data_IF_146613045100
#
_entry.id   IF_146613045100
#
_cell.length_a   1.000
_cell.length_b   1.000
_cell.length_c   1.000
_cell.angle_alpha   90.00
_cell.angle_beta   90.00
_cell.angle_gamma   90.00
#
_symmetry.space_group_name_H-M   'P 1'
#
loop_
_entity.id
_entity.type
_entity.pdbx_description
1 polymer ?
#
# COMPACT_ATOMS: atom_id res chain seq x y z
N UNK A 1 48.42 -66.94 -25.42
CA UNK A 1 48.19 -68.55 -25.12
C UNK A 1 47.18 -69.09 -25.20
N UNK A 2 46.68 -69.98 -25.53
CA UNK A 2 46.03 -71.11 -26.26
C UNK A 2 44.51 -70.46 -25.18
N UNK A 3 43.12 -70.42 -26.30
CA UNK A 3 42.48 -71.55 -26.74
C UNK A 3 41.88 -72.18 -25.03
N UNK A 4 40.67 -72.14 -25.48
CA UNK A 4 39.60 -72.49 -25.84
C UNK A 4 38.27 -73.51 -25.10
N UNK A 5 36.95 -73.56 -25.22
CA UNK A 5 36.05 -74.49 -26.55
C UNK A 5 34.99 -74.39 -26.38
N UNK A 6 34.34 -74.81 -27.37
CA UNK A 6 32.70 -74.47 -27.09
C UNK A 6 31.75 -75.16 -26.70
N UNK A 7 30.26 -75.17 -26.15
CA UNK A 7 29.59 -75.85 -26.28
C UNK A 7 28.09 -75.60 -25.30
N UNK A 8 26.76 -75.77 -26.92
CA UNK A 8 25.71 -75.55 -26.60
C UNK A 8 24.96 -76.44 -27.64
N UNK A 9 23.94 -76.88 -27.29
CA UNK A 9 23.18 -76.18 -26.12
C UNK A 9 22.47 -78.38 -25.98
N UNK A 10 21.40 -78.32 -24.76
CA UNK A 10 19.67 -78.42 -26.42
C UNK A 10 18.18 -77.55 -24.77
N UNK A 11 17.17 -77.55 -25.82
CA UNK A 11 16.57 -76.62 -25.25
C UNK A 11 15.28 -77.40 -24.69
N UNK A 12 15.00 -76.72 -23.53
CA UNK A 12 12.70 -76.13 -23.37
C UNK A 12 13.25 -75.50 -21.84
N UNK A 13 11.60 -74.63 -22.11
CA UNK A 13 10.83 -74.38 -23.00
C UNK A 13 9.54 -73.62 -22.37
N UNK A 14 9.36 -72.73 -22.88
CA UNK A 14 8.34 -71.89 -22.39
C UNK A 14 8.41 -69.97 -22.51
N UNK A 15 7.58 -69.31 -23.94
CA UNK A 15 7.54 -68.37 -23.83
C UNK A 15 6.61 -67.89 -23.26
N UNK A 16 7.02 -66.73 -22.59
CA UNK A 16 5.70 -65.04 -23.25
C UNK A 16 6.39 -63.34 -22.80
N UNK A 17 5.85 -62.79 -23.02
CA UNK A 17 6.15 -61.44 -23.12
C UNK A 17 7.57 -61.00 -22.61
N UNK A 18 8.55 -60.09 -22.68
CA UNK A 18 9.15 -59.13 -22.79
C UNK A 18 8.85 -57.52 -22.81
N UNK A 19 8.12 -57.13 -21.74
CA UNK A 19 7.73 -55.84 -22.08
C UNK A 19 8.99 -54.61 -21.26
N UNK A 20 9.05 -54.06 -21.78
CA UNK A 20 10.19 -52.64 -21.19
C UNK A 20 9.89 -52.16 -19.99
N UNK A 21 10.92 -52.25 -18.85
CA UNK A 21 10.61 -51.14 -18.02
C UNK A 21 11.99 -50.43 -18.42
N UNK A 22 11.05 -48.69 -18.12
CA UNK A 22 12.36 -47.67 -18.77
C UNK A 22 13.01 -47.23 -17.42
N UNK A 23 13.98 -47.24 -17.09
CA UNK A 23 14.79 -46.54 -16.47
C UNK A 23 14.00 -45.51 -15.51
N UNK A 24 13.56 -45.27 -13.71
CA UNK A 24 13.91 -44.57 -12.93
C UNK A 24 14.93 -43.51 -13.01
N UNK A 25 15.13 -42.52 -13.82
CA UNK A 25 16.23 -41.55 -13.25
C UNK A 25 15.89 -40.83 -11.78
N UNK A 26 16.80 -41.66 -10.84
CA UNK A 26 17.07 -40.82 -9.68
C UNK A 26 16.92 -39.42 -9.36
N UNK A 27 15.62 -38.84 -9.35
CA UNK A 27 15.90 -37.20 -8.82
C UNK A 27 16.51 -36.74 -7.70
N UNK A 28 17.16 -35.91 -7.69
CA UNK A 28 17.71 -35.31 -6.85
C UNK A 28 16.73 -34.49 -5.76
N UNK A 29 17.03 -35.07 -4.65
CA UNK A 29 16.32 -34.14 -3.31
C UNK A 29 15.96 -33.35 -2.67
N UNK A 30 17.34 -32.26 -3.10
CA UNK A 30 17.52 -31.09 -3.39
C UNK A 30 16.82 -30.43 -4.55
N UNK A 31 16.27 -30.84 -5.08
CA UNK A 31 15.07 -29.97 -6.53
C UNK A 31 14.24 -29.98 -6.00
N UNK A 32 13.25 -30.32 -4.60
CA UNK A 32 12.00 -30.21 -4.22
C UNK A 32 11.72 -28.45 -4.73
N UNK A 33 10.46 -28.60 -5.61
CA UNK A 33 9.36 -27.15 -5.63
C UNK A 33 9.09 -26.82 -4.07
N UNK A 34 9.19 -25.72 -3.39
CA UNK A 34 8.98 -24.84 -2.28
C UNK A 34 7.28 -25.30 -2.25
N UNK A 35 6.81 -26.10 -1.25
CA UNK A 35 5.17 -26.52 -1.29
C UNK A 35 4.58 -25.39 -1.79
N UNK A 36 3.76 -25.08 -2.94
CA UNK A 36 2.71 -24.00 -3.36
C UNK A 36 1.43 -24.57 -2.07
N UNK A 37 1.63 -23.51 -1.08
CA UNK A 37 0.50 -23.79 -0.23
C UNK A 37 -0.50 -22.73 -0.73
N UNK A 38 -1.42 -23.39 -1.48
CA UNK A 38 -2.61 -22.53 -2.00
C UNK A 38 -2.94 -21.94 -1.14
N UNK A 39 -3.07 -20.53 -1.64
CA UNK A 39 -3.90 -19.27 -0.92
C UNK A 39 -4.73 -19.48 -0.96
N UNK A 40 -6.35 -19.03 -0.19
CA UNK A 40 -7.89 -19.38 -0.48
C UNK A 40 -7.90 -18.67 -2.17
N UNK A 41 -8.99 -19.47 -2.58
CA UNK A 41 -9.07 -18.71 -4.00
C UNK A 41 -9.58 -17.75 -3.90
N UNK A 42 -9.71 -16.56 -4.96
CA UNK A 42 -9.61 -15.68 -4.63
C UNK A 42 -11.29 -14.82 -4.52
N UNK A 43 -11.95 -15.07 -3.32
CA UNK A 43 -12.99 -14.75 -2.98
C UNK A 43 -12.54 -13.02 -2.08
N UNK A 44 -13.86 -12.46 -2.47
CA UNK A 44 -13.95 -11.13 -1.91
C UNK A 44 -13.42 -11.25 -0.35
N UNK A 45 -12.32 -10.67 0.25
CA UNK A 45 -11.65 -10.76 1.09
C UNK A 45 -12.52 -9.21 2.11
N UNK A 46 -13.61 -10.04 2.84
CA UNK A 46 -14.29 -9.25 3.46
C UNK A 46 -13.57 -8.21 4.93
N UNK A 47 -13.61 -7.09 5.57
CA UNK A 47 -12.51 -6.51 6.38
C UNK A 47 -11.15 -6.76 6.47
N UNK A 48 -10.44 -5.63 6.99
CA UNK A 48 -8.79 -5.71 7.03
C UNK A 48 -9.04 -6.69 8.74
N UNK A 49 -9.43 -7.51 8.86
CA UNK A 49 -9.74 -8.08 10.84
C UNK A 49 -9.11 -9.67 10.49
N UNK A 50 -8.03 -9.96 9.69
CA UNK A 50 -7.59 -11.17 9.15
C UNK A 50 -6.73 -11.85 9.94
N UNK A 51 -6.11 -12.53 10.88
CA UNK A 51 -5.50 -13.20 11.54
C UNK A 51 -3.90 -13.14 10.83
N UNK A 52 -3.83 -13.23 9.30
CA UNK A 52 -3.07 -13.09 7.87
C UNK A 52 -2.43 -12.05 7.98
N UNK A 53 -3.15 -10.83 8.35
CA UNK A 53 -2.53 -9.29 8.02
C UNK A 53 -1.87 -8.76 9.24
N UNK A 54 -1.91 -9.66 10.47
CA UNK A 54 -1.64 -8.93 11.80
C UNK A 54 -0.20 -9.26 11.63
N UNK A 55 0.55 -10.15 11.09
CA UNK A 55 2.31 -9.87 10.70
C UNK A 55 2.74 -8.43 10.05
N UNK A 56 1.98 -8.35 9.10
CA UNK A 56 2.33 -7.33 8.24
C UNK A 56 1.54 -5.90 8.96
N UNK A 57 0.96 -5.71 9.85
CA UNK A 57 0.28 -4.70 10.22
C UNK A 57 1.61 -4.55 11.21
N UNK A 58 2.00 -5.59 11.49
CA UNK A 58 2.99 -5.31 12.93
C UNK A 58 4.84 -4.87 12.84
N UNK A 59 4.63 -4.96 10.84
CA UNK A 59 6.42 -3.68 10.41
C UNK A 59 6.29 -3.13 11.05
N UNK A 60 5.09 -1.78 10.79
CA UNK A 60 4.96 -0.68 11.17
C UNK A 60 6.20 -0.40 12.16
N UNK A 61 5.61 -1.35 13.28
CA UNK A 61 6.46 -1.30 14.45
C UNK A 61 8.08 -1.41 14.21
N UNK A 62 8.25 -2.25 13.80
CA UNK A 62 9.75 -2.64 12.88
C UNK A 62 10.72 -1.10 12.74
N UNK A 63 9.89 -1.02 11.57
CA UNK A 63 10.59 0.49 10.60
C UNK A 63 10.20 1.47 11.32
N UNK A 64 9.72 1.79 12.54
CA UNK A 64 9.30 2.92 13.10
C UNK A 64 10.33 2.92 14.26
N UNK A 65 10.56 2.08 14.80
CA UNK A 65 11.46 1.67 15.70
C UNK A 65 13.00 2.05 15.54
N UNK A 66 13.54 1.48 14.20
CA UNK A 66 14.55 1.30 13.62
C UNK A 66 15.11 2.90 13.40
N UNK A 67 13.73 3.61 12.34
CA UNK A 67 14.02 5.24 12.38
C UNK A 67 13.97 5.85 13.81
N UNK A 68 13.92 5.66 14.86
CA UNK A 68 13.79 6.28 15.98
C UNK A 68 15.11 5.92 16.94
N UNK A 69 15.49 4.93 16.96
CA UNK A 69 17.26 4.16 17.16
C UNK A 69 17.88 5.77 16.52
N UNK A 70 17.80 5.21 14.99
CA UNK A 70 18.92 6.37 13.68
C UNK A 70 18.87 7.84 14.27
N UNK A 71 17.44 8.42 14.71
CA UNK A 71 16.84 9.61 15.55
C UNK A 71 18.41 9.96 16.54
N UNK A 72 18.18 8.76 17.43
CA UNK A 72 18.85 9.01 18.83
C UNK A 72 20.23 8.98 18.55
N UNK A 73 20.72 8.27 17.57
CA UNK A 73 22.12 8.20 17.37
C UNK A 73 22.72 9.37 16.26
N UNK A 74 21.81 10.35 16.20
CA UNK A 74 22.14 11.30 15.23
C UNK A 74 22.76 11.37 13.70
N UNK A 75 22.12 10.38 13.69
CA UNK A 75 22.00 9.90 12.08
C UNK A 75 21.04 10.92 10.87
N UNK A 76 19.97 11.51 11.90
CA UNK A 76 19.02 12.52 11.00
C UNK A 76 18.05 13.10 12.19
N UNK A 77 17.71 14.32 11.98
CA UNK A 77 16.87 14.85 12.99
C UNK A 77 15.42 14.32 12.59
N UNK A 78 15.00 13.96 14.04
CA UNK A 78 13.38 13.79 13.97
C UNK A 78 13.10 14.18 15.66
N UNK A 79 12.38 15.12 15.78
CA UNK A 79 12.02 15.74 17.11
C UNK A 79 10.80 15.11 16.90
N UNK A 80 9.63 14.17 16.28
CA UNK A 80 8.36 14.19 16.29
C UNK A 80 8.33 12.08 16.52
N UNK A 81 9.16 11.04 16.17
CA UNK A 81 9.37 9.99 15.83
C UNK A 81 9.39 9.01 17.62
N UNK A 82 10.65 10.05 18.35
CA UNK A 82 10.42 9.62 19.67
C UNK A 82 9.51 9.64 20.86
N UNK A 83 8.45 10.91 20.38
CA UNK A 83 7.25 11.34 21.14
C UNK A 83 6.09 10.41 20.68
N UNK A 84 5.97 9.90 19.35
CA UNK A 84 5.36 8.68 18.24
C UNK A 84 5.60 7.42 18.65
N UNK A 85 6.61 7.42 18.70
CA UNK A 85 6.90 5.87 18.66
C UNK A 85 7.33 5.03 20.28
N UNK A 86 6.57 3.99 20.36
CA UNK A 86 6.98 3.16 22.02
C UNK A 86 8.44 3.51 22.06
N UNK A 87 8.81 3.35 23.23
CA UNK A 87 10.03 3.51 23.60
C UNK A 87 10.30 1.51 23.89
N UNK A 88 9.74 0.88 24.20
CA UNK A 88 10.05 -0.40 23.98
C UNK A 88 10.13 -0.94 22.28
N UNK A 89 9.82 -0.42 21.51
CA UNK A 89 10.17 -0.73 19.88
C UNK A 89 11.33 -0.20 19.41
N UNK A 90 11.83 0.47 19.81
CA UNK A 90 13.42 1.23 19.69
C UNK A 90 14.90 0.29 20.52
N UNK A 91 14.29 -0.94 20.14
CA UNK A 91 15.34 -2.08 20.20
C UNK A 91 16.56 -2.05 19.32
N UNK A 92 17.86 -1.93 19.25
CA UNK A 92 19.04 -1.82 18.95
C UNK A 92 18.58 -3.21 17.71
N UNK A 93 19.15 -2.31 16.35
CA UNK A 93 19.21 -3.13 15.00
C UNK A 93 20.96 -2.83 14.97
N UNK A 94 21.34 -3.42 14.09
CA UNK A 94 23.28 -3.69 13.63
C UNK A 94 23.36 -2.00 12.89
N UNK A 95 24.26 -1.45 13.08
CA UNK A 95 24.95 -0.14 11.92
C UNK A 95 24.67 -0.21 10.51
N UNK A 96 25.07 -1.67 10.03
CA UNK A 96 24.49 -2.03 8.62
C UNK A 96 22.78 -1.58 8.39
N UNK A 97 22.23 -1.91 9.34
CA UNK A 97 20.77 -1.43 9.07
C UNK A 97 20.06 0.42 9.82
N UNK A 98 21.06 0.42 10.34
CA UNK A 98 21.06 1.82 10.84
C UNK A 98 21.14 2.61 9.36
N UNK A 99 22.23 2.31 9.02
CA UNK A 99 22.78 2.77 7.68
C UNK A 99 22.11 2.41 6.70
N UNK A 100 20.87 1.93 6.35
CA UNK A 100 20.45 1.87 5.36
C UNK A 100 18.78 2.19 5.89
N UNK A 101 18.23 2.31 6.73
CA UNK A 101 17.59 3.06 7.84
C UNK A 101 17.36 4.66 7.45
N UNK A 102 18.74 4.97 7.08
CA UNK A 102 19.23 6.76 7.06
C UNK A 102 18.89 7.03 5.46
N UNK A 103 19.26 6.28 4.51
CA UNK A 103 19.10 6.22 3.46
C UNK A 103 17.77 6.06 2.61
N UNK A 104 16.50 4.96 3.59
CA UNK A 104 15.80 5.20 3.21
C UNK A 104 14.73 6.25 3.72
N UNK A 105 14.71 6.79 5.27
CA UNK A 105 14.36 8.04 5.48
C UNK A 105 14.77 9.37 4.74
N UNK A 106 16.24 9.71 4.73
CA UNK A 106 16.43 10.73 3.66
C UNK A 106 15.73 11.08 2.07
N UNK A 107 15.93 9.41 1.35
CA UNK A 107 15.12 9.29 0.44
C UNK A 107 13.93 9.81 0.20
N UNK A 108 13.05 9.28 1.24
CA UNK A 108 11.79 9.98 1.16
C UNK A 108 11.23 11.28 1.73
N UNK A 109 12.69 11.84 2.46
CA UNK A 109 11.96 13.51 2.73
C UNK A 109 12.57 14.27 1.33
N UNK A 110 13.41 13.89 0.42
CA UNK A 110 13.94 14.47 -0.15
C UNK A 110 12.94 14.14 -1.21
N UNK A 111 12.47 13.33 -1.84
CA UNK A 111 11.52 13.02 -2.64
C UNK A 111 10.30 14.23 -2.16
N UNK A 112 9.75 14.35 -1.25
CA UNK A 112 8.95 14.55 -0.89
C UNK A 112 8.83 16.71 -0.87
N UNK A 113 10.63 17.03 -0.11
CA UNK A 113 10.83 18.16 -0.49
C UNK A 113 10.99 18.67 -2.33
N UNK A 114 11.45 17.59 -3.04
CA UNK A 114 12.01 18.04 -4.70
C UNK A 114 10.61 18.38 -5.37
N UNK A 115 9.33 17.14 -4.86
CA UNK A 115 8.34 17.54 -5.65
C UNK A 115 7.52 18.93 -5.17
N UNK A 116 7.72 19.19 -3.77
CA UNK A 116 6.84 20.28 -3.55
C UNK A 116 7.26 21.48 -4.74
N UNK A 117 8.77 21.40 -4.60
CA UNK A 117 9.60 22.72 -5.50
C UNK A 117 9.38 22.28 -7.08
N UNK A 118 8.61 21.55 -7.84
CA UNK A 118 8.80 21.66 -9.08
C UNK A 118 7.11 21.27 -9.61
N UNK A 119 6.45 21.16 -8.25
CA UNK A 119 4.94 21.51 -8.67
C UNK A 119 4.62 22.24 -9.24
N UNK A 120 3.74 22.60 -10.01
CA UNK A 120 2.87 23.83 -10.65
C UNK A 120 2.40 24.99 -8.96
N UNK A 121 2.97 26.47 -9.23
CA UNK A 121 2.49 26.81 -7.73
C UNK A 121 1.76 27.67 -7.48
N UNK A 122 0.53 27.15 -8.60
CA UNK A 122 -0.71 28.05 -9.00
C UNK A 122 -1.69 26.57 -8.51
N UNK A 123 -1.42 25.36 -8.21
CA UNK A 123 -2.56 24.37 -8.19
C UNK A 123 -1.89 23.94 -6.47
N UNK A 124 -2.88 23.42 -5.77
CA UNK A 124 -2.40 23.17 -4.45
C UNK A 124 -1.39 21.43 -4.61
N UNK A 125 -1.22 21.39 -3.02
CA UNK A 125 -0.49 20.13 -2.91
C UNK A 125 -0.88 19.20 -1.94
N UNK A 126 -0.96 18.35 -2.85
CA UNK A 126 -1.48 16.80 -2.12
C UNK A 126 0.17 15.76 -1.80
N UNK A 127 -0.19 15.10 -0.41
CA UNK A 127 0.96 13.95 -0.20
C UNK A 127 0.08 12.94 0.19
N UNK A 128 0.31 12.18 -0.17
CA UNK A 128 0.01 9.94 0.37
C UNK A 128 0.84 9.52 0.63
N UNK A 129 0.82 9.36 2.08
CA UNK A 129 1.47 8.22 2.43
C UNK A 129 0.97 6.41 2.78
N UNK A 130 1.75 5.83 1.68
CA UNK A 130 0.27 4.56 1.61
C UNK A 130 0.55 3.52 2.49
N UNK A 131 0.30 3.35 3.54
CA UNK A 131 1.05 2.46 4.30
C UNK A 131 1.89 2.70 5.67
N UNK A 132 1.45 4.23 6.05
CA UNK A 132 1.91 5.17 6.76
C UNK A 132 2.23 4.85 8.14
N UNK A 133 1.47 3.72 8.82
CA UNK A 133 1.99 3.54 9.89
C UNK A 133 2.77 4.64 11.21
N UNK A 134 3.68 4.75 11.34
CA UNK A 134 4.20 5.62 12.62
C UNK A 134 4.87 6.90 12.05
N UNK A 135 5.40 6.87 10.53
CA UNK A 135 5.86 7.97 9.70
C UNK A 135 5.58 9.22 10.14
N UNK A 136 6.54 9.83 10.08
CA UNK A 136 7.14 11.48 10.27
C UNK A 136 6.79 12.41 9.14
N UNK A 137 6.88 11.58 7.86
CA UNK A 137 7.06 12.35 6.90
C UNK A 137 5.98 14.18 6.76
N UNK A 138 4.93 13.83 6.95
CA UNK A 138 4.20 15.07 7.27
C UNK A 138 4.41 15.95 8.22
N UNK A 139 4.94 15.49 9.24
CA UNK A 139 5.79 17.05 10.31
C UNK A 139 6.95 17.45 9.59
N UNK A 140 7.61 16.69 8.95
CA UNK A 140 8.92 16.88 7.89
C UNK A 140 8.52 18.01 6.81
N UNK A 141 7.75 17.47 5.91
CA UNK A 141 6.76 18.69 5.19
C UNK A 141 6.48 19.79 5.75
N UNK A 142 5.42 20.14 6.82
CA UNK A 142 4.76 20.77 7.62
C UNK A 142 5.67 21.98 8.18
N UNK A 143 6.70 21.21 8.75
CA UNK A 143 7.34 22.36 9.12
C UNK A 143 8.78 22.93 8.27
N UNK A 144 8.90 22.78 6.92
CA UNK A 144 9.75 23.13 6.40
C UNK A 144 8.72 23.54 4.82
N UNK A 145 7.92 23.27 4.46
CA UNK A 145 7.11 23.83 3.34
C UNK A 145 7.05 25.21 2.87
N UNK A 146 6.98 26.11 3.67
CA UNK A 146 7.38 28.09 3.41
C UNK A 146 8.87 27.99 3.00
N UNK A 147 9.73 27.33 3.18
CA UNK A 147 11.05 26.99 3.10
C UNK A 147 11.53 26.58 1.22
N UNK A 148 10.71 26.26 1.16
CA UNK A 148 10.36 25.57 -0.09
C UNK A 148 9.73 26.20 -1.31
N UNK A 149 8.26 27.32 -0.60
CA UNK A 149 8.15 28.40 -1.43
C UNK A 149 6.64 27.88 -1.26
N UNK A 150 5.87 27.34 -0.65
CA UNK A 150 4.43 27.16 -0.57
C UNK A 150 4.46 27.14 0.56
N UNK A 151 2.87 27.28 0.78
CA UNK A 151 2.28 27.76 2.11
C UNK A 151 2.12 26.57 2.93
N UNK A 152 1.96 26.39 4.11
CA UNK A 152 1.09 25.13 4.79
C UNK A 152 -0.26 25.06 4.57
N UNK A 153 -0.82 26.40 4.29
CA UNK A 153 -2.25 26.06 3.73
C UNK A 153 -2.41 25.62 2.38
N UNK A 154 -1.56 25.32 1.40
CA UNK A 154 -1.31 24.61 0.25
C UNK A 154 -1.75 23.28 0.24
N UNK A 155 -1.42 22.45 1.08
CA UNK A 155 -0.89 21.31 1.62
C UNK A 155 -2.21 20.89 1.90
N UNK A 156 -2.40 19.42 1.49
CA UNK A 156 -3.11 18.49 2.44
C UNK A 156 -2.74 17.16 2.44
N UNK A 157 -1.92 16.40 3.46
CA UNK A 157 -1.37 15.53 3.57
C UNK A 157 -2.06 14.37 4.33
N UNK A 158 -2.25 13.21 3.37
CA UNK A 158 -3.25 12.26 3.61
C UNK A 158 -2.08 11.04 4.24
N UNK A 159 -2.47 10.11 5.20
CA UNK A 159 -1.95 8.58 5.80
C UNK A 159 -2.63 7.96 5.91
N UNK A 160 -2.49 6.70 4.68
CA UNK A 160 -3.73 5.76 4.44
C UNK A 160 -3.09 4.29 5.06
N UNK A 161 -3.65 4.18 6.04
CA UNK A 161 -3.61 2.39 6.57
C UNK A 161 -4.58 1.72 6.99
N UNK A 162 -4.46 0.37 7.38
CA UNK A 162 -5.54 -0.30 8.03
C UNK A 162 -6.09 0.35 8.86
N UNK A 163 -7.58 0.26 9.30
CA UNK A 163 -8.44 0.71 10.34
C UNK A 163 -7.73 0.78 11.89
N UNK A 164 -7.45 -0.21 12.16
CA UNK A 164 -6.32 -0.87 13.34
C UNK A 164 -5.14 0.12 13.81
N UNK A 165 -4.30 0.44 12.37
CA UNK A 165 -3.18 1.32 12.32
C UNK A 165 -3.38 3.12 13.06
N UNK A 166 -4.51 3.06 12.08
CA UNK A 166 -5.32 4.36 12.32
C UNK A 166 -5.77 4.57 13.48
N UNK A 167 -6.38 3.71 14.36
CA UNK A 167 -7.00 3.87 15.12
C UNK A 167 -6.15 4.13 16.50
N UNK A 168 -4.59 3.56 16.21
CA UNK A 168 -3.77 3.48 17.20
C UNK A 168 -3.21 4.95 16.78
N UNK A 169 -2.75 5.28 15.26
CA UNK A 169 -2.40 6.67 15.71
C UNK A 169 -2.68 7.56 16.05
N UNK A 170 -4.35 7.94 15.45
CA UNK A 170 -5.10 8.92 16.09
C UNK A 170 -5.07 8.63 17.68
N UNK A 171 -4.98 7.98 18.40
CA UNK A 171 -4.75 7.83 19.85
C UNK A 171 -3.52 8.65 20.49
N UNK A 172 -2.59 7.80 19.75
CA UNK A 172 -0.95 8.59 20.21
C UNK A 172 -0.89 10.21 19.86
N UNK A 173 -1.48 10.55 18.55
CA UNK A 173 -1.24 11.81 18.05
C UNK A 173 -1.91 12.42 19.30
N UNK A 174 -3.44 12.29 19.61
CA UNK A 174 -4.41 12.71 20.89
C UNK A 174 -2.98 13.02 21.99
N UNK A 175 -3.48 12.02 22.03
CA UNK A 175 -2.26 11.91 23.82
C UNK A 175 -1.07 13.05 24.05
N UNK A 176 -0.32 12.59 22.52
CA UNK A 176 1.18 13.35 22.34
C UNK A 176 1.15 14.79 22.12
N UNK A 177 -0.59 15.77 21.47
CA UNK A 177 -0.21 16.67 21.05
C UNK A 177 0.58 17.78 21.54
N UNK A 178 0.19 18.06 22.91
CA UNK A 178 1.10 19.06 23.82
C UNK A 178 2.20 19.11 24.06
N UNK A 179 2.61 17.75 23.95
CA UNK A 179 4.63 17.33 24.00
C UNK A 179 5.01 17.21 22.65
N UNK A 180 4.24 16.86 21.79
CA UNK A 180 4.89 16.73 20.37
C UNK A 180 5.50 18.23 19.97
N UNK A 181 6.29 18.22 19.55
CA UNK A 181 7.52 19.71 19.31
C UNK A 181 6.38 20.47 17.79
N UNK A 182 6.01 21.65 17.90
CA UNK A 182 5.61 22.51 16.90
C UNK A 182 3.75 21.48 16.66
N UNK A 183 3.86 20.59 17.45
CA UNK A 183 2.48 19.60 17.31
C UNK A 183 1.11 20.50 16.69
N UNK A 184 0.73 21.17 18.32
CA UNK A 184 -0.69 21.90 17.65
C UNK A 184 -0.66 23.06 16.69
N UNK A 185 0.41 23.95 16.88
CA UNK A 185 0.33 24.98 15.55
C UNK A 185 1.46 24.36 13.84
N UNK A 186 1.65 23.12 13.83
CA UNK A 186 1.63 22.57 12.94
C UNK A 186 0.29 21.97 12.21
N UNK A 187 -0.40 21.47 13.44
CA UNK A 187 -1.58 20.90 13.22
C UNK A 187 -2.70 22.51 12.79
N UNK A 188 -2.44 23.60 13.12
CA UNK A 188 -3.31 25.25 13.19
C UNK A 188 -4.18 24.51 14.35
N UNK A 189 -4.49 24.05 15.48
CA UNK A 189 -5.02 23.78 16.17
C UNK A 189 -4.50 24.55 17.52
N UNK A 190 -4.12 25.86 17.27
CA UNK A 190 -4.05 26.84 18.38
C UNK A 190 -4.34 28.17 17.79
N UNK A 191 -5.35 28.40 16.36
CA UNK A 191 -5.60 29.77 15.67
C UNK A 191 -6.81 29.67 16.19
N UNK A 192 -6.70 30.56 18.09
CA UNK A 192 -8.15 30.55 18.63
C UNK A 192 -8.61 31.61 19.81
N UNK A 193 -7.84 32.54 18.54
CA UNK A 193 -7.98 34.14 19.59
C UNK A 193 -8.44 35.06 18.35
N UNK A 194 -9.40 34.17 17.79
CA UNK A 194 -10.27 35.94 17.26
C UNK A 194 -11.67 35.90 17.93
N UNK A 195 -12.76 36.99 17.80
CA UNK A 195 -13.61 37.16 18.30
C UNK A 195 -14.63 36.17 17.78
N UNK A 196 -15.83 35.91 18.46
CA UNK A 196 -16.44 34.33 18.52
C UNK A 196 -17.53 34.68 17.64
N UNK A 197 -17.40 33.79 16.14
CA UNK A 197 -18.10 34.44 14.84
C UNK A 197 -17.37 33.77 13.80
N UNK A 198 -15.82 33.80 13.71
CA UNK A 198 -14.89 33.01 12.76
C UNK A 198 -15.06 31.48 13.20
N UNK A 199 -15.06 30.61 12.14
CA UNK A 199 -14.87 29.26 12.29
C UNK A 199 -13.44 29.14 12.61
N UNK A 200 -13.11 28.27 14.12
CA UNK A 200 -11.91 27.83 14.69
C UNK A 200 -11.27 26.96 13.85
N UNK A 201 -10.29 26.58 13.88
CA UNK A 201 -9.82 24.80 13.14
C UNK A 201 -10.05 24.21 14.28
N UNK A 202 -11.13 23.04 14.10
CA UNK A 202 -12.06 21.83 15.25
C UNK A 202 -11.31 20.75 14.35
N UNK A 203 -11.17 19.54 15.51
CA UNK A 203 -10.93 18.55 15.13
C UNK A 203 -12.04 18.14 14.29
N UNK A 204 -12.28 17.30 13.12
CA UNK A 204 -13.02 16.98 12.82
C UNK A 204 -13.63 15.52 13.23
N UNK A 205 -13.99 15.43 14.11
CA UNK A 205 -14.14 14.09 14.44
C UNK A 205 -15.59 13.42 13.91
N UNK A 206 -15.71 12.44 13.01
CA UNK A 206 -16.76 12.09 12.63
C UNK A 206 -16.80 10.30 13.18
N UNK A 207 -18.34 10.00 13.06
CA UNK A 207 -17.74 8.30 13.26
C UNK A 207 -18.64 7.69 12.19
N UNK A 208 -17.39 7.24 11.43
CA UNK A 208 -17.84 6.37 10.26
C UNK A 208 -18.44 5.06 10.53
N UNK A 209 -20.42 5.02 10.37
CA UNK A 209 -21.11 3.77 10.13
C UNK A 209 -20.42 2.79 9.59
N UNK A 210 -19.79 2.22 9.05
CA UNK A 210 -19.79 1.04 7.96
C UNK A 210 -20.26 -0.25 8.84
N UNK A 211 -21.62 -0.47 8.41
CA UNK A 211 -22.69 -1.63 8.32
C UNK A 211 -21.93 -2.45 7.14
N UNK A 212 -22.37 -4.03 7.72
CA UNK A 212 -21.84 -4.71 6.50
C UNK A 212 -22.63 -4.94 5.34
N UNK A 213 -22.22 -4.86 3.95
CA UNK A 213 -22.82 -4.12 2.82
C UNK A 213 -23.76 -5.98 2.38
N UNK A 214 -24.77 -5.33 2.01
CA UNK A 214 -26.29 -6.46 1.83
C UNK A 214 -25.33 -7.37 0.10
N UNK A 215 -25.11 -8.68 1.07
CA UNK A 215 -24.79 -9.70 0.02
C UNK A 215 -25.95 -10.26 -1.17
N UNK A 216 -26.57 -8.87 -2.00
CA UNK A 216 -28.05 -9.40 -2.76
C UNK A 216 -28.13 -8.21 -3.63
N UNK A 217 -27.31 -7.37 -4.34
CA UNK A 217 -27.72 -6.53 -5.53
C UNK A 217 -26.53 -6.62 -6.78
N UNK A 218 -26.74 -7.57 -7.80
CA UNK A 218 -26.10 -7.52 -8.72
C UNK A 218 -26.07 -6.11 -9.49
N UNK A 219 -25.25 -5.69 -10.68
CA UNK A 219 -25.27 -4.76 -11.22
C UNK A 219 -26.11 -4.52 -12.38
N UNK A 220 -27.23 -3.48 -12.05
CA UNK A 220 -28.14 -2.82 -13.26
C UNK A 220 -27.29 -2.81 -14.24
N UNK A 221 -27.38 -2.94 -15.54
CA UNK A 221 -26.37 -2.49 -16.91
C UNK A 221 -26.54 -1.07 -16.93
N UNK A 222 -25.30 -0.42 -16.94
CA UNK A 222 -25.64 1.55 -17.22
C UNK A 222 -26.40 1.29 -18.33
N UNK A 223 -27.30 2.74 -18.28
CA UNK A 223 -27.94 2.67 -19.76
C UNK A 223 -26.82 3.13 -20.62
N UNK A 224 -27.11 3.44 -22.29
CA UNK A 224 -26.17 3.51 -22.94
C UNK A 224 -26.21 4.84 -23.58
N UNK A 225 -24.61 5.50 -23.73
CA UNK A 225 -24.59 6.95 -23.80
C UNK A 225 -24.80 7.61 -25.10
N UNK A 226 -25.55 8.67 -25.50
CA UNK A 226 -25.82 9.25 -26.56
C UNK A 226 -25.11 8.81 -28.02
N UNK A 227 -25.14 8.92 -28.83
CA UNK A 227 -24.39 8.39 -29.88
C UNK A 227 -24.29 9.49 -30.94
N UNK A 228 -23.47 10.21 -31.04
CA UNK A 228 -22.79 11.64 -31.38
C UNK A 228 -22.86 11.38 -33.33
N UNK A 229 -23.52 11.45 -33.84
CA UNK A 229 -23.76 11.67 -35.22
C UNK A 229 -24.15 11.96 -36.13
N UNK A 230 -24.19 13.32 -37.12
CA UNK A 230 -25.47 14.23 -37.46
C UNK A 230 -25.88 14.01 -38.44
N UNK A 231 -27.07 13.94 -38.81
CA UNK A 231 -28.19 13.70 -39.87
C UNK A 231 -28.93 14.81 -39.96
N UNK A 232 -30.06 15.11 -41.12
CA UNK A 232 -30.74 16.05 -41.44
C UNK A 232 -32.21 15.88 -41.31
N UNK A 233 -33.13 16.65 -40.96
CA UNK A 233 -34.46 16.40 -41.23
C UNK A 233 -35.16 15.62 -40.84
N UNK A 234 -36.84 15.41 -40.80
CA UNK A 234 -37.25 16.00 -41.14
C UNK A 234 -38.64 16.46 -40.20
N UNK A 235 -39.69 17.67 -40.33
CA UNK A 235 -41.00 18.03 -39.23
C UNK A 235 -41.93 17.08 -39.22
N UNK A 236 -42.60 17.27 -38.93
CA UNK A 236 -44.37 16.79 -38.32
C UNK A 236 -44.34 15.56 -37.16
N UNK A 237 -45.25 15.49 -36.41
CA UNK A 237 -46.22 16.50 -35.77
C UNK A 237 -47.53 15.96 -35.23
N UNK A 238 -48.21 16.15 -34.23
CA UNK A 238 -49.73 16.32 -33.95
C UNK A 238 -50.00 15.32 -32.95
N UNK A 239 -50.65 15.70 -31.73
CA UNK A 239 -51.84 15.46 -30.97
C UNK A 239 -51.84 14.21 -29.84
N UNK A 240 -52.41 14.96 -28.96
CA UNK A 240 -52.87 14.06 -27.74
C UNK A 240 -54.26 13.06 -27.90
N UNK A 241 -54.90 11.93 -27.20
CA UNK A 241 -56.12 11.39 -27.03
C UNK A 241 -55.92 10.31 -25.68
N UNK A 242 -57.10 10.33 -25.38
CA UNK A 242 -57.29 9.66 -23.82
C UNK A 242 -58.03 7.80 -23.48
N UNK A 243 -57.84 7.12 -22.77
CA UNK A 243 -58.58 6.40 -21.85
C UNK A 243 -59.42 5.25 -23.04
N UNK A 244 -60.19 5.08 -21.98
CA UNK A 244 -60.14 4.33 -20.45
C UNK A 244 -60.61 2.75 -20.32
N UNK A 245 -60.67 2.01 -19.37
CA UNK A 245 -61.22 1.29 -19.10
C UNK A 245 -60.74 -0.02 -17.82
N UNK A 246 -61.30 -0.40 -17.48
CA UNK A 246 -61.18 -1.48 -16.31
C UNK A 246 -62.22 -2.61 -16.36
N UNK A 247 -62.95 -3.93 -15.63
CA UNK A 247 -62.38 -3.74 -14.31
C UNK A 247 -62.04 -5.47 -14.12
N UNK A 248 -62.15 -6.27 -13.09
CA UNK A 248 -62.86 -6.76 -11.86
C UNK A 248 -62.31 -7.04 -10.45
N UNK A 249 -62.22 -7.45 -9.46
CA UNK A 249 -62.13 -8.32 -8.19
C UNK A 249 -62.73 -9.78 -8.54
N UNK A 250 -62.89 -10.07 -7.46
CA UNK A 250 -62.52 -10.49 -6.14
C UNK A 250 -62.10 -12.53 -5.85
N UNK A 251 -61.80 -12.98 -4.96
CA UNK A 251 -62.54 -13.35 -3.86
C UNK A 251 -61.38 -13.90 -2.44
N UNK A 252 -62.09 -13.81 -1.08
CA UNK A 252 -61.74 -14.20 0.42
C UNK A 252 -61.28 -16.20 0.33
N UNK A 253 -60.98 -16.64 1.28
CA UNK A 253 -60.72 -17.88 1.60
C UNK A 253 -60.25 -18.02 2.95
N UNK A 254 -60.65 -17.93 4.48
CA UNK A 254 -60.71 -18.44 5.50
C UNK A 254 -60.76 -19.90 5.80
N UNK A 255 -60.03 -20.53 6.26
CA UNK A 255 -59.53 -20.17 7.81
C UNK A 255 -58.50 -21.36 8.95
N UNK A 256 -57.70 -21.31 9.54
CA UNK A 256 -57.11 -21.71 10.93
C UNK A 256 -56.81 -23.18 11.01
N UNK A 257 -55.82 -23.65 11.66
CA UNK A 257 -55.82 -24.98 12.80
C UNK A 257 -54.47 -24.68 13.65
N UNK A 258 -54.39 -25.53 14.95
CA UNK A 258 -53.52 -24.96 15.89
C UNK A 258 -52.94 -26.53 16.55
N UNK A 259 -51.61 -26.57 16.48
CA UNK A 259 -50.92 -26.93 17.65
C UNK A 259 -49.87 -27.10 18.37
N UNK A 260 -49.10 -27.43 19.07
CA UNK A 260 -47.43 -27.42 19.70
C UNK A 260 -47.84 -28.38 20.89
N UNK A 261 -46.43 -28.61 21.62
CA UNK A 261 -45.21 -27.96 21.63
C UNK A 261 -43.58 -29.44 21.24
N UNK A 262 -42.85 -28.82 21.25
CA UNK A 262 -41.33 -29.60 21.91
C UNK A 262 -40.20 -28.92 22.05
N UNK A 263 -39.39 -29.60 23.01
CA UNK A 263 -38.74 -28.57 24.21
C UNK A 263 -37.17 -28.58 23.99
N UNK A 264 -36.58 -27.52 24.19
CA UNK A 264 -34.95 -27.07 24.41
C UNK A 264 -34.28 -27.60 24.07
N UNK A 265 -32.98 -27.08 23.53
CA UNK A 265 -31.50 -26.66 24.14
C UNK A 265 -31.31 -25.72 23.40
N UNK A 266 -30.25 -25.07 23.95
CA UNK A 266 -29.89 -23.58 23.64
C UNK A 266 -28.33 -22.95 24.01
N UNK A 267 -27.97 -23.01 22.64
CA UNK A 267 -26.51 -22.62 22.85
C UNK A 267 -26.57 -22.05 21.74
N UNK A 268 -27.12 -20.68 21.70
CA UNK A 268 -27.46 -19.54 20.37
C UNK A 268 -25.76 -18.90 21.08
N UNK A 269 -24.58 -19.68 20.15
CA UNK A 269 -23.40 -18.68 20.63
C UNK A 269 -23.11 -17.12 19.50
N UNK A 270 -23.84 -16.48 19.76
CA UNK A 270 -24.48 -14.62 19.70
C UNK A 270 -22.93 -14.13 19.58
N UNK A 271 -22.54 -14.31 18.28
CA UNK A 271 -21.18 -13.80 17.49
C UNK A 271 -21.23 -12.58 18.07
N UNK A 272 -20.56 -11.94 18.58
CA UNK A 272 -20.42 -10.25 19.22
C UNK A 272 -19.85 -9.45 17.71
N UNK A 273 -20.28 -9.22 16.42
CA UNK A 273 -19.58 -8.66 15.46
C UNK A 273 -18.84 -7.24 16.16
N UNK A 274 -17.99 -6.93 16.71
CA UNK A 274 -17.67 -5.53 17.65
C UNK A 274 -17.35 -4.33 15.99
N UNK A 275 -17.97 -3.83 15.84
CA UNK A 275 -18.08 -2.39 15.15
C UNK A 275 -16.93 -1.49 16.04
N UNK A 276 -15.68 -1.97 15.28
CA UNK A 276 -14.62 -1.13 15.62
C UNK A 276 -14.67 0.45 14.84
N UNK A 277 -15.06 1.51 15.84
CA UNK A 277 -15.73 2.74 15.40
C UNK A 277 -14.09 3.51 15.15
N UNK A 278 -13.87 3.57 13.61
CA UNK A 278 -12.61 4.55 13.84
C UNK A 278 -12.89 6.21 13.53
N UNK A 279 -12.03 6.64 14.75
CA UNK A 279 -12.32 7.60 14.94
C UNK A 279 -11.15 8.40 13.68
N UNK A 280 -11.58 8.89 12.89
CA UNK A 280 -10.81 10.09 11.80
C UNK A 280 -10.30 11.23 12.22
N UNK A 281 -8.60 10.86 11.99
CA UNK A 281 -8.50 12.63 12.59
C UNK A 281 -8.12 13.47 11.61
N UNK A 282 -8.57 14.62 11.46
CA UNK A 282 -8.92 15.80 10.51
C UNK A 282 -8.21 16.59 10.97
N UNK A 283 -7.93 18.04 10.01
CA UNK A 283 -7.45 18.99 10.44
C UNK A 283 -7.92 19.62 8.86
N UNK A 284 -7.10 20.71 8.80
CA UNK A 284 -6.83 21.67 7.72
C UNK A 284 -6.16 21.13 6.67
N UNK A 285 -5.40 20.64 6.72
CA UNK A 285 -4.28 19.98 5.55
C UNK A 285 -3.58 18.66 6.55
N UNK A 286 -3.75 17.87 7.70
CA UNK A 286 -3.71 16.41 7.82
C UNK A 286 -4.93 15.37 8.00
N UNK A 287 -4.97 14.39 7.10
CA UNK A 287 -5.74 13.42 7.09
C UNK A 287 -5.27 12.23 7.56
N UNK A 288 -5.88 11.33 8.76
CA UNK A 288 -6.01 10.25 8.76
C UNK A 288 -6.94 9.70 8.25
N UNK A 289 -6.55 8.19 6.77
CA UNK A 289 -7.55 7.60 5.93
C UNK A 289 -7.22 6.23 6.60
N UNK A 290 -8.35 5.45 7.02
CA UNK A 290 -8.87 4.27 7.47
C UNK A 290 -9.60 3.14 6.67
N UNK A 291 -8.60 2.51 5.79
CA UNK A 291 -9.48 1.66 4.49
C UNK A 291 -8.17 0.03 4.65
N UNK A 292 -8.87 -0.68 3.79
CA UNK A 292 -8.14 -1.59 3.62
C UNK A 292 -7.46 -1.40 1.76
N UNK A 293 -6.32 -1.01 1.24
CA UNK A 293 -6.01 -0.29 -0.26
C UNK A 293 -6.24 -1.25 -1.32
N UNK A 294 -6.18 -3.04 -0.54
CA UNK A 294 -6.17 -3.83 -1.26
C UNK A 294 -7.99 -4.05 -2.25
N UNK A 295 -8.79 -2.73 -1.38
CA UNK A 295 -10.01 -2.91 -2.11
C UNK A 295 -10.05 -1.38 -2.59
N UNK A 296 -10.09 -1.30 -3.84
CA UNK A 296 -9.90 0.10 -4.43
C UNK A 296 -10.76 0.82 -4.38
N UNK A 297 -11.96 0.27 -4.64
CA UNK A 297 -13.56 1.36 -3.90
C UNK A 297 -13.57 2.21 -2.25
N UNK A 298 -13.08 1.29 -2.03
CA UNK A 298 -12.82 1.34 -0.19
C UNK A 298 -11.91 2.45 -0.49
N UNK A 299 -10.68 2.26 -0.33
CA UNK A 299 -9.29 3.41 -1.02
C UNK A 299 -9.96 4.74 -1.22
N UNK A 300 -10.61 4.34 -2.77
CA UNK A 300 -10.99 5.56 -3.53
C UNK A 300 -12.10 6.51 -2.56
N UNK A 301 -12.84 5.65 -2.02
CA UNK A 301 -14.54 6.75 -1.39
C UNK A 301 -13.72 6.86 0.13
N UNK A 302 -12.84 6.56 0.46
CA UNK A 302 -12.28 6.98 2.08
C UNK A 302 -11.44 8.14 1.64
N UNK A 303 -10.37 8.24 0.63
CA UNK A 303 -9.65 9.57 0.43
C UNK A 303 -11.17 10.52 0.11
N UNK A 304 -12.20 10.36 -0.72
CA UNK A 304 -13.06 11.32 -1.36
C UNK A 304 -13.83 12.11 -0.39
N UNK A 305 -14.02 10.92 0.96
CA UNK A 305 -14.84 11.21 1.80
C UNK A 305 -13.60 12.35 3.23
N UNK A 306 -12.08 11.89 3.49
CA UNK A 306 -11.12 12.90 3.49
C UNK A 306 -11.00 13.90 2.91
N UNK A 307 -11.71 14.63 1.90
CA UNK A 307 -11.87 15.78 1.04
C UNK A 307 -10.40 15.67 0.28
N UNK A 308 -10.19 14.50 -0.63
CA UNK A 308 -9.93 14.41 -1.75
C UNK A 308 -9.68 15.75 -3.03
N UNK A 309 -8.71 16.06 -3.99
CA UNK A 309 -8.66 17.09 -4.93
C UNK A 309 -8.19 16.58 -5.87
N UNK A 310 -8.62 16.11 -6.83
CA UNK A 310 -8.15 15.80 -8.07
C UNK A 310 -7.48 16.87 -8.62
N UNK A 311 -7.72 17.70 -8.97
CA UNK A 311 -6.99 18.75 -9.54
C UNK A 311 -5.36 19.11 -8.74
N UNK A 312 -5.24 18.83 -7.59
CA UNK A 312 -4.05 19.41 -6.55
C UNK A 312 -3.10 18.30 -7.77
N UNK A 313 -1.59 19.32 -7.55
CA UNK A 313 -0.33 17.96 -7.69
C UNK A 313 -0.57 17.11 -6.65
N UNK A 314 -0.01 16.13 -6.70
CA UNK A 314 -0.53 14.95 -6.06
C UNK A 314 1.09 13.84 -6.00
N UNK A 315 1.72 13.74 -4.97
CA UNK A 315 2.59 12.44 -4.38
C UNK A 315 1.78 11.33 -3.47
N UNK A 316 2.06 10.43 -4.08
CA UNK A 316 1.83 8.76 -3.98
C UNK A 316 3.67 8.52 -3.15
N UNK A 317 3.42 7.95 -1.41
CA UNK A 317 4.66 7.70 -1.12
C UNK A 317 4.45 5.94 -0.54
N UNK A 318 5.03 4.96 -1.13
CA UNK A 318 5.14 3.81 -0.72
C UNK A 318 6.36 4.01 -0.06
N UNK A 319 6.38 2.90 1.27
CA UNK A 319 7.71 2.67 2.13
C UNK A 319 8.23 1.40 2.58
N UNK A 320 7.93 0.62 1.93
CA UNK A 320 7.87 -1.23 2.19
C UNK A 320 6.49 -1.42 2.31
N UNK A 321 5.20 -1.22 1.74
CA UNK A 321 3.90 -1.58 1.69
C UNK A 321 3.33 -2.45 0.18
N UNK A 322 3.65 -1.94 -1.14
CA UNK A 322 3.08 -2.76 -2.29
C UNK A 322 3.66 -4.25 -2.27
N UNK A 323 4.89 -4.36 -2.00
CA UNK A 323 5.04 -5.78 -1.58
C UNK A 323 5.00 -6.46 -0.89
N UNK A 324 4.32 -6.19 0.06
CA UNK A 324 3.06 -7.15 1.17
C UNK A 324 1.82 -7.59 0.36
N UNK A 325 1.46 -6.95 -0.88
CA UNK A 325 0.17 -7.39 -1.88
C UNK A 325 0.73 -8.31 -2.55
N UNK A 326 -0.46 -9.38 -3.41
CA UNK A 326 -0.01 -9.56 -4.61
C UNK A 326 0.20 -8.74 -5.91
N UNK A 327 0.66 -8.97 -6.73
CA UNK A 327 1.00 -7.79 -7.65
C UNK A 327 0.18 -6.80 -8.50
N UNK A 328 -1.24 -7.71 -8.77
CA UNK A 328 -2.39 -7.46 -9.08
C UNK A 328 -3.12 -6.38 -8.02
N UNK A 329 -3.06 -6.26 -6.94
CA UNK A 329 -3.37 -5.33 -5.60
C UNK A 329 -2.51 -4.11 -5.85
N UNK A 330 -1.34 -4.31 -5.95
CA UNK A 330 -0.48 -3.00 -5.83
C UNK A 330 -0.77 -2.20 -7.12
N UNK A 331 -0.91 -3.36 -8.45
CA UNK A 331 -1.16 -1.92 -9.35
C UNK A 331 -2.33 -1.95 -9.86
N UNK A 332 -3.68 -2.47 -9.33
CA UNK A 332 -4.83 -1.63 -8.85
C UNK A 332 -4.71 -0.20 -7.91
N UNK A 333 -4.07 -0.79 -6.71
CA UNK A 333 -3.89 0.44 -6.25
C UNK A 333 -2.64 1.81 -6.50
N UNK A 334 -2.19 1.59 -7.34
CA UNK A 334 -1.02 2.08 -8.19
C UNK A 334 -2.09 3.03 -9.38
N UNK A 335 -2.90 2.28 -10.19
CA UNK A 335 -4.03 2.68 -11.08
C UNK A 335 -4.85 3.98 -10.38
N UNK A 336 -5.40 3.39 -9.57
CA UNK A 336 -6.20 4.12 -8.39
C UNK A 336 -6.26 5.35 -8.41
N UNK A 337 -4.50 5.40 -7.65
CA UNK A 337 -3.71 6.39 -7.03
C UNK A 337 -3.40 7.95 -8.82
N UNK A 338 -3.19 7.08 -9.80
CA UNK A 338 -3.29 7.59 -10.76
C UNK A 338 -5.00 8.21 -11.59
N UNK A 339 -5.79 7.70 -11.33
CA UNK A 339 -7.10 7.66 -11.81
C UNK A 339 -8.05 8.90 -10.90
N UNK A 340 -7.31 8.88 -9.73
CA UNK A 340 -7.95 10.27 -9.13
C UNK A 340 -7.25 11.40 -8.92
N UNK A 341 -6.22 11.71 -9.91
CA UNK A 341 -5.88 12.52 -10.25
C UNK A 341 -6.29 13.05 -11.56
N UNK A 342 -7.56 13.76 -11.35
CA UNK A 342 -8.44 14.25 -12.63
C UNK A 342 -8.18 15.56 -13.38
N UNK A 343 -6.71 16.25 -12.74
CA UNK A 343 -5.98 17.71 -13.59
C UNK A 343 -6.67 17.66 -14.88
N UNK A 344 -7.27 17.87 -15.84
CA UNK A 344 -7.64 18.09 -17.23
C UNK A 344 -6.30 18.65 -18.10
N UNK A 345 -5.86 19.93 -17.66
CA UNK A 345 -4.82 20.61 -18.57
C UNK A 345 -3.19 20.08 -18.72
N UNK A 346 -3.02 19.05 -18.31
CA UNK A 346 -1.96 18.45 -17.81
C UNK A 346 -0.52 19.71 -17.14
N UNK A 347 -1.05 19.88 -16.12
CA UNK A 347 0.09 20.90 -15.01
C UNK A 347 0.14 20.67 -13.31
N UNK A 348 -1.25 19.55 -13.03
CA UNK A 348 -1.13 18.88 -12.11
C UNK A 348 0.49 17.79 -11.74
N UNK A 349 1.30 18.37 -11.51
CA UNK A 349 2.58 17.15 -11.39
C UNK A 349 1.96 16.02 -10.38
N UNK A 350 2.16 14.30 -11.08
CA UNK A 350 1.67 13.36 -10.23
C UNK A 350 2.39 12.60 -10.29
N UNK A 351 3.24 12.40 -8.69
CA UNK A 351 4.33 11.64 -9.17
C UNK A 351 4.02 10.08 -7.62
N UNK A 352 4.87 9.40 -8.26
CA UNK A 352 4.84 7.89 -7.35
C UNK A 352 5.70 7.57 -6.89
N UNK A 353 6.47 7.58 -5.42
CA UNK A 353 7.78 7.16 -5.33
C UNK A 353 7.71 6.07 -4.20
N UNK A 354 8.90 4.78 -4.50
CA UNK A 354 8.61 3.98 -4.35
C UNK A 354 9.80 3.16 -3.25
N UNK A 355 10.09 2.47 -1.98
CA UNK A 355 11.06 2.19 -1.57
C UNK A 355 11.03 0.94 -1.00
N UNK A 356 11.15 -0.03 -2.03
CA UNK A 356 11.00 -1.72 -1.24
C UNK A 356 11.79 -2.67 -1.74
N UNK A 357 11.73 -3.99 -2.03
CA UNK A 357 12.64 -5.44 -1.96
C UNK A 357 12.67 -5.18 -3.09
N UNK A 358 14.17 -5.87 -3.86
CA UNK A 358 14.32 -6.24 -5.44
C UNK A 358 15.22 -7.39 -5.18
N UNK A 359 16.12 -8.00 -5.74
CA UNK A 359 16.73 -8.92 -6.47
C UNK A 359 16.93 -10.48 -5.36
N UNK A 360 15.21 -10.78 -5.93
CA UNK A 360 15.24 -11.81 -4.75
C UNK A 360 15.67 -13.21 -5.15
N UNK A 361 16.32 -13.41 -7.24
CA UNK A 361 16.95 -14.57 -7.39
C UNK A 361 18.15 -14.93 -6.85
N UNK A 362 18.84 -14.00 -5.97
CA UNK A 362 20.51 -13.55 -5.73
C UNK A 362 20.74 -15.01 -4.49
N UNK A 363 21.71 -14.79 -3.76
CA UNK A 363 21.94 -15.51 -2.71
C UNK A 363 21.30 -14.91 -1.50
N UNK A 364 21.71 -13.82 -1.52
CA UNK A 364 21.34 -12.93 -0.32
C UNK A 364 19.70 -12.52 -0.33
N UNK A 365 19.00 -12.42 -1.65
CA UNK A 365 18.31 -11.96 -1.79
C UNK A 365 17.15 -13.62 -1.57
N UNK A 366 17.61 -14.82 -1.71
CA UNK A 366 16.75 -15.90 -1.23
C UNK A 366 16.93 -16.12 0.19
N UNK A 367 18.26 -15.58 0.55
CA UNK A 367 17.97 -15.31 2.10
C UNK A 367 17.22 -14.43 2.96
N UNK A 368 17.25 -13.09 2.37
CA UNK A 368 16.47 -11.80 2.53
C UNK A 368 14.61 -12.48 2.68
N UNK A 369 14.17 -13.05 1.29
CA UNK A 369 12.90 -13.94 1.12
C UNK A 369 12.35 -14.98 2.48
N UNK A 370 13.34 -15.86 2.27
CA UNK A 370 13.25 -17.02 3.58
C UNK A 370 12.88 -16.63 4.66
N UNK A 371 14.31 -15.21 5.36
CA UNK A 371 13.75 -14.53 6.92
C UNK A 371 13.06 -13.91 7.20
N UNK A 372 12.37 -13.15 6.06
CA UNK A 372 11.02 -12.17 6.17
C UNK A 372 9.63 -13.31 5.93
N UNK A 373 9.90 -14.53 5.39
CA UNK A 373 8.60 -14.99 5.43
C UNK A 373 8.23 -15.83 6.80
N UNK A 374 9.49 -16.38 7.19
CA UNK A 374 9.76 -17.20 8.53
C UNK A 374 9.34 -16.36 9.82
N UNK A 375 8.88 -15.19 9.52
CA UNK A 375 8.89 -14.02 10.27
C UNK A 375 7.63 -13.69 10.09
N UNK A 376 6.10 -14.37 9.29
CA UNK A 376 5.52 -14.12 8.78
C UNK A 376 4.90 -12.82 7.72
N UNK A 377 5.62 -12.12 7.53
CA UNK A 377 5.67 -11.23 6.41
C UNK A 377 6.65 -11.29 5.23
N UNK A 378 5.40 -12.31 4.51
CA UNK A 378 5.79 -12.83 2.96
C UNK A 378 5.91 -11.25 2.10
N UNK A 379 6.66 -11.24 1.62
CA UNK A 379 7.09 -10.26 0.33
C UNK A 379 6.25 -11.27 -0.88
N UNK A 380 4.96 -10.69 -1.03
CA UNK A 380 3.53 -10.92 -1.74
C UNK A 380 4.71 -10.93 -3.62
N UNK A 381 4.65 -9.48 -3.84
CA UNK A 381 4.41 -9.29 -5.17
C UNK A 381 6.30 -9.61 -5.53
N UNK A 382 6.93 -9.72 -5.10
CA UNK A 382 8.49 -9.50 -5.06
C UNK A 382 9.04 -10.69 -6.37
N UNK A 383 8.65 -11.68 -7.07
CA UNK A 383 8.93 -12.60 -7.87
C UNK A 383 7.62 -12.37 -9.12
N UNK A 384 7.49 -11.21 -9.03
CA UNK A 384 6.14 -10.83 -10.11
C UNK A 384 7.51 -9.67 -10.96
N UNK A 385 7.27 -8.82 -10.09
CA UNK A 385 8.56 -7.12 -9.84
C UNK A 385 9.84 -7.41 -9.79
N UNK A 386 11.17 -8.29 -10.28
CA UNK A 386 11.99 -8.57 -9.68
C UNK A 386 13.26 -7.52 -9.16
N UNK A 387 13.34 -6.84 -10.43
CA UNK A 387 14.26 -5.85 -10.20
C UNK A 387 13.79 -4.55 -10.15
N UNK A 388 14.72 -3.56 -10.10
CA UNK A 388 14.41 -1.83 -10.50
C UNK A 388 14.10 -1.96 -11.88
N UNK A 389 14.48 -2.56 -13.12
CA UNK A 389 14.00 -1.92 -14.21
C UNK A 389 12.56 -3.29 -14.37
N UNK A 390 12.22 -3.70 -13.60
CA UNK A 390 10.70 -4.70 -13.55
C UNK A 390 9.84 -3.77 -13.19
N UNK A 391 10.04 -2.67 -12.32
CA UNK A 391 9.10 -2.08 -11.68
C UNK A 391 9.21 -0.70 -12.12
N UNK A 392 10.29 -0.53 -12.82
CA UNK A 392 10.65 0.51 -14.15
C UNK A 392 9.17 0.25 -15.23
N UNK A 393 9.20 -0.81 -15.76
CA UNK A 393 8.39 -1.27 -16.98
C UNK A 393 7.05 -1.23 -16.10
N UNK A 394 6.52 -1.78 -14.73
CA UNK A 394 5.56 -1.99 -14.26
C UNK A 394 5.03 -0.10 -14.57
N UNK A 395 5.41 0.74 -13.67
CA UNK A 395 4.95 2.34 -13.34
C UNK A 395 4.85 2.53 -14.65
N UNK A 396 5.85 2.42 -15.69
CA UNK A 396 4.88 2.92 -17.13
C UNK A 396 4.21 1.94 -18.18
N UNK A 397 4.06 0.72 -17.73
CA UNK A 397 2.69 -0.16 -18.40
C UNK A 397 1.27 0.42 -17.40
N UNK A 398 1.54 0.74 -16.27
CA UNK A 398 0.08 1.71 -15.53
C UNK A 398 0.08 2.72 -15.53
N UNK A 399 0.75 3.52 -16.28
CA UNK A 399 0.35 4.51 -16.96
C UNK A 399 1.23 5.77 -16.71
N UNK A 400 2.27 5.93 -15.84
CA UNK A 400 3.14 7.24 -15.87
C UNK A 400 3.73 6.98 -16.88
N UNK A 401 4.34 8.45 -17.51
CA UNK A 401 5.47 8.76 -18.91
C UNK A 401 6.14 8.54 -18.49
N UNK A 402 7.11 8.81 -17.79
CA UNK A 402 8.60 8.46 -17.10
C UNK A 402 8.11 7.77 -15.22
N UNK A 403 9.35 7.08 -15.22
CA UNK A 403 9.75 6.18 -14.44
C UNK A 403 11.48 5.38 -14.30
N UNK A 404 11.90 5.89 -13.36
CA UNK A 404 13.09 5.81 -13.04
C UNK A 404 13.30 4.82 -11.30
N UNK A 405 14.23 4.00 -11.70
CA UNK A 405 14.42 3.10 -10.32
C UNK A 405 15.99 3.20 -9.95
N UNK A 406 16.99 2.61 -8.80
CA UNK A 406 17.97 2.49 -8.77
C UNK A 406 18.05 1.46 -7.51
N UNK A 407 19.14 1.04 -7.45
CA UNK A 407 19.32 -0.17 -6.08
C UNK A 407 19.63 1.02 -5.13
N UNK A 408 19.73 1.11 -3.27
CA UNK A 408 19.90 1.90 -2.67
C UNK A 408 21.46 2.10 -2.63
N UNK A 409 22.09 1.17 -3.34
CA UNK A 409 24.00 1.58 -3.12
C UNK A 409 23.88 2.95 -4.73
N UNK A 410 23.43 2.75 -5.51
CA UNK A 410 23.08 3.54 -6.79
C UNK A 410 22.66 4.72 -6.30
N UNK A 411 21.25 4.68 -5.72
CA UNK A 411 21.16 6.12 -4.99
C UNK A 411 22.19 7.12 -3.85
N UNK A 412 22.75 6.04 -3.03
CA UNK A 412 24.06 6.63 -1.92
C UNK A 412 24.90 7.28 -2.76
N UNK A 413 25.37 6.60 -3.86
CA UNK A 413 26.68 7.18 -4.68
C UNK A 413 26.12 8.30 -5.36
N UNK A 414 24.69 8.88 -5.67
CA UNK A 414 24.18 9.97 -6.32
C UNK A 414 23.96 10.63 -4.92
N UNK A 415 23.56 10.63 -3.87
CA UNK A 415 22.80 11.62 -3.30
C UNK A 415 23.71 12.05 -1.76
N UNK A 416 24.79 11.22 -2.00
CA UNK A 416 25.68 11.63 -0.47
C UNK A 416 26.99 12.10 -0.71
N UNK A 417 27.23 13.41 -0.23
CA UNK A 417 28.82 13.36 -0.40
C UNK A 417 29.84 12.88 0.61
N UNK A 418 30.97 13.05 0.55
CA UNK A 418 32.29 12.39 1.11
C UNK A 418 31.97 13.15 2.77
N UNK A 419 31.40 14.46 2.28
CA UNK A 419 31.30 15.07 3.84
C UNK A 419 30.15 14.22 5.08
N UNK A 420 29.06 13.83 4.46
CA UNK A 420 28.42 13.10 4.95
C UNK A 420 28.63 11.73 5.50
N UNK A 421 29.17 11.12 4.16
CA UNK A 421 29.50 9.91 4.26
C UNK A 421 30.87 9.88 5.74
N UNK A 422 31.38 11.43 5.88
CA UNK A 422 32.22 11.10 6.97
C UNK A 422 31.58 11.51 8.03
N UNK A 423 30.42 12.16 8.27
CA UNK A 423 29.46 12.26 9.05
C UNK A 423 28.94 11.27 9.37
N UNK A 424 28.05 10.08 8.94
CA UNK A 424 27.71 9.38 9.61
C UNK A 424 28.62 7.88 9.60
N UNK A 425 29.74 7.82 9.26
CA UNK A 425 30.91 7.11 9.19
C UNK A 425 31.33 7.48 10.89
N UNK A 426 31.05 8.24 11.63
CA UNK A 426 31.77 8.91 13.03
C UNK A 426 30.82 8.37 14.02
N UNK A 427 29.43 8.21 13.59
CA UNK A 427 28.13 7.73 14.84
C UNK A 427 28.39 6.26 15.15
N UNK A 428 28.90 5.18 14.22
CA UNK A 428 28.78 4.19 14.59
C UNK A 428 30.05 3.36 13.66
N UNK A 429 30.82 2.71 14.73
CA UNK A 429 31.85 1.47 13.69
C UNK A 429 31.10 0.77 12.90
N UNK A 430 32.14 0.41 11.54
CA UNK A 430 31.03 -0.36 10.44
C UNK A 430 32.64 -1.43 9.78
N UNK A 431 33.04 -2.21 9.83
CA UNK A 431 33.89 -3.01 9.53
C UNK A 431 33.16 -3.83 8.02
N UNK A 432 31.58 -4.40 7.80
CA UNK A 432 31.14 -4.95 7.53
C UNK A 432 30.59 -4.54 5.79
N UNK A 433 31.48 -3.21 5.13
CA UNK A 433 30.87 -2.70 4.23
C UNK A 433 30.43 -3.21 3.21
N UNK A 434 31.12 -4.43 2.71
CA UNK A 434 30.67 -5.38 1.74
C UNK A 434 29.33 -5.75 2.24
N UNK A 435 28.58 -6.03 3.42
CA UNK A 435 27.60 -6.55 3.91
C UNK A 435 26.76 -5.64 3.77
N UNK A 436 27.01 -4.32 4.24
CA UNK A 436 25.79 -3.20 3.65
C UNK A 436 25.95 -2.91 2.20
N UNK A 437 27.18 -2.95 1.54
CA UNK A 437 27.04 -2.84 -0.17
C UNK A 437 25.40 -4.26 -0.49
N UNK A 438 26.16 -5.24 -0.01
CA UNK A 438 24.91 -6.63 -0.52
C UNK A 438 23.46 -6.22 0.20
N UNK A 439 23.62 -5.67 1.29
CA UNK A 439 21.78 -5.53 1.38
C UNK A 439 21.14 -4.32 0.72
N UNK A 440 22.52 -3.36 0.47
CA UNK A 440 21.62 -2.46 -0.38
C UNK A 440 21.09 -2.34 -1.70
N UNK A 441 21.81 -3.45 -2.60
CA UNK A 441 21.65 -4.29 -3.60
C UNK A 441 20.63 -4.74 -3.75
N UNK A 442 20.01 -5.18 -2.54
CA UNK A 442 18.00 -6.07 -2.76
C UNK A 442 17.51 -4.81 -1.85
N UNK A 443 17.56 -3.61 -1.68
CA UNK A 443 16.49 -2.45 -1.96
C UNK A 443 16.95 -1.30 -2.87
N UNK A 444 15.04 -1.24 -3.57
CA UNK A 444 15.73 0.31 -4.30
C UNK A 444 14.78 1.46 -4.47
N UNK A 445 14.94 2.30 -4.57
CA UNK A 445 14.27 3.29 -4.82
C UNK A 445 13.61 4.17 -6.54
N UNK A 446 12.23 3.70 -6.27
CA UNK A 446 11.64 4.23 -7.80
C UNK A 446 10.94 5.58 -7.40
N UNK A 447 11.09 6.75 -8.40
CA UNK A 447 10.12 7.71 -8.78
C UNK A 447 10.20 7.64 -10.09
N UNK A 448 8.54 7.63 -10.15
CA UNK A 448 7.55 7.96 -11.57
C UNK A 448 6.79 8.83 -11.43
N UNK A 449 6.46 9.82 -12.54
CA UNK A 449 5.67 11.10 -13.08
C UNK A 449 4.84 10.80 -14.01
N UNK A 450 4.29 12.13 -13.97
CA UNK A 450 3.11 12.27 -15.07
C UNK A 450 4.41 12.72 -15.95
N UNK A 451 4.67 13.99 -15.93
CA UNK A 451 5.62 15.11 -16.71
C UNK A 451 6.74 15.19 -16.35
N UNK A 452 6.80 15.97 -17.36
CA UNK A 452 7.97 17.26 -16.89
C UNK A 452 9.38 17.69 -17.05
N UNK A 453 10.15 16.27 -16.57
CA UNK A 453 11.23 16.38 -16.02
C UNK A 453 11.57 14.46 -15.92
N UNK A 454 13.13 13.95 -16.73
CA UNK A 454 13.64 12.67 -16.21
C UNK A 454 13.64 12.75 -14.47
N UNK A 455 13.58 11.60 -13.97
CA UNK A 455 13.82 11.31 -12.45
C UNK A 455 15.10 11.52 -12.79
N UNK A 456 16.23 10.52 -13.28
CA UNK A 456 17.58 10.74 -13.31
C UNK A 456 18.19 12.49 -13.28
N UNK A 457 17.08 13.58 -13.94
CA UNK A 457 17.63 14.83 -14.19
C UNK A 457 17.48 15.30 -12.16
N UNK A 458 17.09 14.95 -11.44
CA UNK A 458 16.81 15.35 -10.22
C UNK A 458 16.86 14.69 -8.95
N UNK A 459 17.82 13.41 -8.93
CA UNK A 459 18.81 12.67 -8.38
C UNK A 459 19.89 11.70 -8.73
#
# INVERSE_FOLDING_TARGET
MMAAANGDPPSSGGQFAVEHEDDEEQRDPTQARPPQIAWPPAGYRTSGDSLLDAPVQATHLDAAGAKAVCATLGYFEDPWIGQIVPAFVAGRKSPIMHRGYYLRYTAMRRAAERFIKAADPNLPIQIVDLGAGLNTLYWYVAANIEKWGRKLEDLVFFEADFPVIVSKKTKTLLSKLNTLPRGRELLRLDVGSGPPGSSSGDVTMHEDHRGPVPAGAGPGLPPPLPNANGARQVVVGGRVLSGPGAPTTSSNGTSGVTSSPTTTSSENLTTMSATHRVQQFHTAHYRLVACDMRQPREFQDSLFHAGWNGMANTLFVSECVLVYMQGQFGDEVIKSCLQLCQEPSGRALKEFVVYEQCNPDTAFGKMMVRNLHQRGCPLMSITDYKTPADQEARYKALGFAEAKAWTMNEHERRVMTDEELKRIGRLEFLDEVEELRLFQDHYFLLVACNQGYKPEEIY
#
